data_IF_001105510116
#
_entry.id   IF_001105510116
#
_cell.length_a   1.000
_cell.length_b   1.000
_cell.length_c   1.000
_cell.angle_alpha   90.00
_cell.angle_beta   90.00
_cell.angle_gamma   90.00
#
_symmetry.space_group_name_H-M   'P 1'
#
loop_
_entity.id
_entity.type
_entity.pdbx_description
1 polymer ?
#
# COMPACT_ATOMS: atom_id res chain seq x y z
N UNK A 1 28.93 -22.82 -11.30
CA UNK A 1 28.92 -23.14 -10.26
C UNK A 1 29.73 -24.54 -10.27
N UNK A 2 30.56 -24.76 -9.66
CA UNK A 2 31.05 -26.10 -9.46
C UNK A 2 30.92 -26.45 -8.21
N UNK A 3 29.83 -27.29 -7.62
CA UNK A 3 29.97 -27.88 -6.14
C UNK A 3 30.56 -29.48 -6.05
N UNK A 4 31.14 -29.54 -4.44
CA UNK A 4 31.67 -30.59 -4.62
C UNK A 4 31.34 -31.19 -3.26
N UNK A 5 30.81 -32.30 -3.07
CA UNK A 5 30.65 -33.16 -2.01
C UNK A 5 31.98 -34.08 -1.41
N UNK A 6 32.19 -33.88 0.20
CA UNK A 6 32.91 -34.61 0.40
C UNK A 6 32.84 -36.24 0.52
N UNK A 7 32.48 -36.93 -0.35
CA UNK A 7 31.53 -37.45 -1.15
C UNK A 7 31.84 -37.89 -1.96
N UNK A 8 31.49 -39.18 -3.14
CA UNK A 8 31.09 -38.56 -4.34
C UNK A 8 29.86 -39.27 -4.62
N UNK A 9 28.46 -38.36 -5.06
CA UNK A 9 27.60 -38.71 -5.36
C UNK A 9 27.17 -39.65 -6.73
N UNK A 10 26.65 -40.89 -6.04
CA UNK A 10 26.27 -41.98 -7.00
C UNK A 10 24.77 -41.37 -7.93
N UNK A 11 24.04 -40.64 -7.14
CA UNK A 11 22.58 -40.53 -7.69
C UNK A 11 21.78 -39.16 -7.17
N UNK A 12 21.80 -38.10 -8.27
CA UNK A 12 21.09 -37.19 -8.50
C UNK A 12 19.81 -36.79 -8.82
N UNK A 13 18.87 -36.68 -7.73
CA UNK A 13 17.43 -36.53 -8.50
C UNK A 13 16.49 -35.02 -8.08
N UNK A 14 15.89 -34.42 -9.12
CA UNK A 14 15.36 -33.08 -8.50
C UNK A 14 13.82 -33.61 -7.92
N UNK A 15 13.58 -33.36 -6.91
CA UNK A 15 11.67 -33.78 -6.44
C UNK A 15 11.09 -32.93 -7.30
N UNK A 16 9.57 -33.56 -8.50
CA UNK A 16 9.17 -32.92 -9.40
C UNK A 16 8.15 -31.41 -8.86
N UNK A 17 8.57 -31.40 -7.77
CA UNK A 17 8.08 -29.56 -7.63
C UNK A 17 9.36 -28.65 -7.88
N UNK A 18 10.36 -29.39 -7.51
CA UNK A 18 12.11 -28.55 -7.98
C UNK A 18 12.54 -27.68 -6.53
N UNK A 19 11.29 -28.38 -5.16
CA UNK A 19 11.89 -27.59 -3.81
C UNK A 19 12.90 -28.56 -3.44
N UNK A 20 13.52 -29.83 -3.46
CA UNK A 20 13.92 -30.24 -3.42
C UNK A 20 15.11 -31.31 -3.93
N UNK A 21 16.05 -31.31 -3.99
CA UNK A 21 17.59 -31.75 -4.55
C UNK A 21 18.00 -33.00 -4.17
N UNK A 22 17.59 -34.17 -3.78
CA UNK A 22 18.22 -35.67 -3.32
C UNK A 22 19.28 -36.16 -3.80
N UNK A 23 20.10 -36.39 -3.29
CA UNK A 23 21.54 -37.03 -3.46
C UNK A 23 21.74 -37.97 -2.75
N UNK A 24 22.39 -39.13 -3.45
CA UNK A 24 22.73 -40.91 -2.36
C UNK A 24 24.43 -40.55 -2.72
N UNK A 25 24.91 -40.62 -1.79
CA UNK A 25 26.67 -41.01 -1.98
C UNK A 25 27.09 -42.25 -1.48
N UNK A 26 28.64 -42.01 -2.08
CA UNK A 26 29.03 -43.67 -1.98
C UNK A 26 29.40 -43.67 -0.62
N UNK A 27 29.03 -45.10 -0.04
CA UNK A 27 28.88 -45.95 1.67
C UNK A 27 28.22 -44.94 2.75
N UNK A 28 27.05 -44.68 2.09
CA UNK A 28 26.39 -43.66 2.61
C UNK A 28 25.09 -44.57 2.77
N UNK A 29 23.91 -45.16 3.82
CA UNK A 29 22.98 -45.95 3.89
C UNK A 29 21.12 -44.74 3.83
N UNK A 30 21.62 -42.92 3.77
CA UNK A 30 20.62 -42.37 3.48
C UNK A 30 20.67 -41.09 2.54
N UNK A 31 19.62 -41.05 2.26
CA UNK A 31 19.83 -40.32 0.81
C UNK A 31 19.72 -38.89 2.08
N UNK A 32 20.68 -37.89 1.12
CA UNK A 32 20.76 -36.00 1.43
C UNK A 32 19.11 -35.72 0.78
N UNK A 33 18.89 -34.65 1.64
CA UNK A 33 17.59 -33.56 0.43
C UNK A 33 18.38 -32.21 0.94
N UNK A 34 18.53 -32.02 0.00
CA UNK A 34 18.96 -30.37 -0.04
C UNK A 34 17.72 -29.46 -0.41
N UNK A 35 16.90 -28.01 -0.01
CA UNK A 35 15.92 -27.16 -0.64
C UNK A 35 16.73 -26.44 -0.78
N UNK A 36 15.85 -25.96 -2.06
CA UNK A 36 15.87 -24.91 -3.23
C UNK A 36 15.74 -23.31 -2.43
N UNK A 37 16.86 -22.56 -1.90
CA UNK A 37 16.52 -21.22 -1.34
C UNK A 37 15.95 -20.26 -2.45
N UNK A 38 16.38 -20.65 -3.82
CA UNK A 38 15.69 -19.70 -4.81
C UNK A 38 14.06 -20.00 -4.73
N UNK A 39 13.72 -21.04 -4.36
CA UNK A 39 12.18 -20.85 -3.86
C UNK A 39 11.30 -20.30 -2.89
N UNK A 40 12.28 -20.53 -1.57
CA UNK A 40 12.00 -19.59 -0.56
C UNK A 40 12.29 -18.39 -0.17
N UNK A 41 13.63 -17.90 -0.09
CA UNK A 41 13.90 -16.10 -0.31
C UNK A 41 14.07 -15.60 -1.24
N UNK A 42 12.91 -14.78 -1.42
CA UNK A 42 12.75 -13.57 -2.70
C UNK A 42 14.01 -12.92 -3.05
N UNK A 43 14.82 -12.12 -1.92
CA UNK A 43 16.02 -11.60 -2.23
C UNK A 43 16.95 -12.48 -2.52
N UNK A 44 17.21 -14.01 -2.64
CA UNK A 44 17.86 -14.55 -3.75
C UNK A 44 17.49 -14.96 -4.89
N UNK A 45 17.79 -13.59 -5.78
CA UNK A 45 17.99 -14.21 -7.22
C UNK A 45 18.84 -14.90 -7.86
N UNK A 46 18.23 -15.66 -8.52
CA UNK A 46 19.58 -16.20 -9.68
C UNK A 46 20.34 -15.38 -10.41
N UNK A 47 21.74 -15.04 -10.32
CA UNK A 47 22.11 -14.50 -10.88
C UNK A 47 22.52 -15.04 -12.60
N UNK A 48 21.53 -14.70 -13.48
CA UNK A 48 20.85 -15.39 -14.74
C UNK A 48 22.13 -16.17 -15.61
N UNK A 49 23.59 -15.60 -15.37
CA UNK A 49 24.74 -16.18 -15.41
C UNK A 49 26.58 -15.42 -14.57
N UNK A 50 25.87 -16.01 -13.59
CA UNK A 50 27.58 -15.64 -12.75
C UNK A 50 28.54 -16.68 -13.58
N UNK A 51 29.95 -15.79 -13.97
CA UNK A 51 31.20 -15.99 -13.90
C UNK A 51 31.57 -17.90 -13.31
N UNK A 52 31.95 -18.55 -14.09
CA UNK A 52 32.37 -20.05 -13.54
C UNK A 52 33.29 -19.65 -12.37
N UNK A 53 33.49 -20.07 -10.68
CA UNK A 53 34.11 -19.90 -9.10
C UNK A 53 35.19 -20.74 -10.40
N UNK A 54 36.14 -19.89 -9.61
CA UNK A 54 37.20 -20.02 -9.65
C UNK A 54 37.86 -21.39 -8.55
N UNK A 55 36.78 -22.15 -7.04
CA UNK A 55 37.32 -23.15 -6.31
C UNK A 55 35.55 -23.54 -6.31
N UNK A 56 35.47 -25.16 -6.53
CA UNK A 56 34.35 -25.88 -6.17
C UNK A 56 33.31 -25.44 -4.37
N UNK A 57 32.45 -25.10 -4.41
CA UNK A 57 31.75 -24.87 -2.78
C UNK A 57 31.50 -26.03 -2.24
N UNK A 58 32.25 -26.15 -1.11
CA UNK A 58 31.82 -27.35 -0.51
C UNK A 58 30.47 -27.64 0.42
N UNK A 59 29.52 -28.11 0.05
CA UNK A 59 28.20 -28.07 0.38
C UNK A 59 27.76 -28.87 1.36
N UNK A 60 28.75 -29.85 2.33
CA UNK A 60 28.83 -30.67 3.20
C UNK A 60 29.09 -30.03 4.63
N UNK A 61 29.51 -28.96 4.59
CA UNK A 61 29.78 -27.90 5.91
C UNK A 61 28.82 -27.25 6.48
N UNK A 62 27.72 -27.67 7.25
CA UNK A 62 26.69 -26.73 7.60
C UNK A 62 27.40 -25.26 7.78
N UNK A 63 26.75 -24.25 7.33
CA UNK A 63 27.63 -23.34 7.50
C UNK A 63 27.08 -22.28 8.78
N UNK A 64 27.31 -22.59 9.53
CA UNK A 64 27.20 -22.01 11.25
C UNK A 64 26.58 -20.80 10.71
N UNK A 65 25.37 -20.63 10.81
CA UNK A 65 24.81 -19.14 11.57
C UNK A 65 24.60 -19.46 12.90
N UNK A 66 25.63 -18.56 13.78
CA UNK A 66 25.74 -18.51 14.94
C UNK A 66 24.37 -17.86 15.04
N UNK A 67 23.07 -18.15 15.87
CA UNK A 67 22.48 -17.17 16.26
C UNK A 67 22.52 -16.84 17.70
N UNK A 68 22.64 -15.61 18.05
CA UNK A 68 23.02 -15.33 19.01
C UNK A 68 22.60 -15.39 20.39
N UNK A 69 22.96 -16.85 20.97
CA UNK A 69 22.49 -17.35 21.85
C UNK A 69 23.28 -16.14 23.31
N UNK A 70 21.76 -15.87 24.29
CA UNK A 70 22.71 -15.14 25.59
C UNK A 70 23.75 -15.82 26.80
N UNK A 71 24.40 -14.84 26.69
CA UNK A 71 25.68 -15.45 28.20
C UNK A 71 25.48 -15.50 28.81
N UNK A 72 25.01 -16.75 29.74
CA UNK A 72 25.57 -16.34 31.59
C UNK A 72 26.50 -17.80 32.08
N UNK A 73 27.72 -17.48 32.05
CA UNK A 73 28.39 -17.52 33.01
C UNK A 73 29.36 -19.47 33.08
N UNK A 74 30.61 -19.08 32.64
CA UNK A 74 31.93 -19.19 33.32
C UNK A 74 31.64 -21.03 33.86
N UNK A 75 33.13 -21.28 33.11
CA UNK A 75 34.13 -22.04 34.10
C UNK A 75 34.97 -23.18 33.03
N UNK A 76 36.33 -22.69 33.26
CA UNK A 76 37.71 -22.96 32.36
C UNK A 76 37.89 -24.13 31.89
N UNK A 77 38.33 -24.32 31.05
CA UNK A 77 39.50 -25.65 30.48
C UNK A 77 40.28 -25.48 29.09
N UNK A 78 41.50 -25.16 29.24
CA UNK A 78 42.80 -24.65 27.93
C UNK A 78 42.62 -26.12 27.16
N UNK A 79 42.11 -25.92 25.81
CA UNK A 79 42.91 -26.94 24.90
C UNK A 79 42.90 -25.58 23.40
N UNK A 80 43.77 -25.67 22.86
CA UNK A 80 44.87 -25.73 21.57
C UNK A 80 43.98 -24.57 21.10
N UNK A 81 44.77 -23.44 20.61
CA UNK A 81 44.21 -22.28 19.89
C UNK A 81 44.91 -22.18 18.17
N UNK A 82 43.70 -23.47 17.48
CA UNK A 82 44.26 -23.88 16.13
C UNK A 82 43.53 -22.14 15.24
N UNK A 83 44.17 -21.45 15.21
CA UNK A 83 43.70 -19.92 13.69
C UNK A 83 43.41 -20.55 12.70
N UNK A 84 42.09 -20.19 12.35
CA UNK A 84 41.73 -21.11 11.07
C UNK A 84 40.55 -19.33 10.97
N UNK A 85 41.59 -18.72 9.74
CA UNK A 85 41.00 -16.87 9.31
C UNK A 85 39.76 -17.71 8.81
N UNK A 86 39.18 -17.05 9.50
CA UNK A 86 37.09 -16.95 9.25
C UNK A 86 37.30 -15.94 7.60
N UNK A 87 37.81 -16.48 6.48
CA UNK A 87 37.06 -16.25 5.06
C UNK A 87 35.58 -15.52 4.88
N UNK A 88 35.88 -13.83 5.05
CA UNK A 88 34.30 -13.34 4.64
C UNK A 88 33.90 -14.13 3.61
N UNK A 89 32.52 -14.11 3.46
CA UNK A 89 31.62 -14.79 2.82
C UNK A 89 31.76 -13.63 1.61
N UNK A 90 32.26 -13.80 0.23
CA UNK A 90 32.00 -12.33 -0.65
C UNK A 90 30.60 -11.58 -0.41
N UNK A 91 30.78 -10.23 -0.20
CA UNK A 91 29.32 -9.81 -0.32
C UNK A 91 29.32 -9.99 -1.54
N UNK A 92 28.20 -10.89 -2.30
CA UNK A 92 27.74 -11.10 -3.60
C UNK A 92 27.27 -9.78 -3.51
N UNK A 93 27.20 -9.12 -4.63
CA UNK A 93 26.12 -7.99 -4.58
C UNK A 93 24.75 -7.93 -4.79
N UNK A 94 23.97 -7.83 -3.71
CA UNK A 94 22.53 -8.17 -4.22
C UNK A 94 22.31 -7.11 -4.97
N UNK A 95 22.33 -7.47 -6.09
CA UNK A 95 21.65 -6.41 -6.95
C UNK A 95 20.30 -7.27 -6.78
N UNK A 96 19.48 -6.65 -6.32
CA UNK A 96 18.05 -6.98 -6.11
C UNK A 96 17.42 -6.75 -7.20
N UNK A 97 16.80 -7.74 -8.07
CA UNK A 97 16.02 -7.62 -9.21
C UNK A 97 15.23 -6.39 -8.11
N UNK A 98 15.48 -5.30 -8.14
CA UNK A 98 14.32 -4.25 -7.66
C UNK A 98 13.08 -4.63 -8.54
N UNK A 99 12.78 -5.06 -7.94
CA UNK A 99 11.12 -5.61 -8.62
C UNK A 99 10.79 -3.56 -9.42
N UNK A 100 10.93 -3.94 -10.53
CA UNK A 100 11.38 -2.69 -11.15
C UNK A 100 10.43 -1.35 -10.45
N UNK A 101 11.06 -0.58 -10.04
CA UNK A 101 10.26 0.72 -9.15
C UNK A 101 9.75 1.30 -10.12
N UNK A 102 8.41 1.05 -9.97
CA UNK A 102 7.64 1.28 -11.04
C UNK A 102 6.94 2.41 -10.52
N UNK A 103 7.62 3.83 -9.13
CA UNK A 103 6.85 4.89 -9.04
C UNK A 103 7.34 5.62 -9.64
N UNK A 104 8.17 5.64 -10.99
CA UNK A 104 8.52 6.76 -12.57
C UNK A 104 7.90 6.68 -14.00
N UNK A 105 7.03 7.86 -13.69
CA UNK A 105 6.66 7.82 -15.35
C UNK A 105 7.86 7.55 -16.15
N UNK A 106 7.36 6.49 -17.13
CA UNK A 106 8.10 6.15 -18.73
C UNK A 106 8.32 7.64 -19.14
N UNK A 107 7.95 8.58 -18.93
CA UNK A 107 7.99 10.07 -19.57
C UNK A 107 7.00 10.69 -19.51
N UNK A 108 7.29 12.16 -19.05
CA UNK A 108 6.52 13.48 -18.05
C UNK A 108 5.43 13.38 -19.07
N UNK A 109 5.31 13.43 -20.35
CA UNK A 109 4.09 13.53 -21.20
C UNK A 109 2.77 12.19 -21.36
N UNK A 110 3.64 11.14 -20.82
CA UNK A 110 2.76 9.68 -20.75
C UNK A 110 1.39 10.05 -19.52
N UNK A 111 0.60 10.42 -19.95
CA UNK A 111 -0.28 9.39 -18.79
C UNK A 111 -0.03 8.13 -18.00
N UNK A 112 -0.09 8.69 -16.48
CA UNK A 112 -0.12 7.09 -15.79
C UNK A 112 -1.35 6.93 -15.03
N UNK A 113 -1.70 5.73 -14.92
CA UNK A 113 -2.57 4.93 -13.53
C UNK A 113 -2.57 5.17 -12.36
N UNK A 114 -3.07 4.83 -11.10
CA UNK A 114 -2.91 4.83 -9.57
C UNK A 114 -2.06 3.09 -9.70
N UNK A 115 -1.55 3.34 -9.07
CA UNK A 115 -0.96 1.79 -8.46
C UNK A 115 -2.24 1.00 -8.04
N UNK A 116 -3.39 1.70 -7.66
CA UNK A 116 -4.12 1.19 -6.61
C UNK A 116 -5.15 0.45 -7.62
N UNK A 117 -6.08 -0.77 -6.68
CA UNK A 117 -6.46 -1.84 -7.70
C UNK A 117 -7.94 -0.81 -8.38
N UNK A 118 -8.42 -0.81 -9.48
CA UNK A 118 -9.63 0.03 -9.65
C UNK A 118 -10.78 -0.20 -8.51
N UNK A 119 -11.00 -1.40 -8.12
CA UNK A 119 -12.12 -1.35 -6.98
C UNK A 119 -12.36 -0.56 -6.16
N UNK A 120 -10.95 0.04 -5.38
CA UNK A 120 -11.12 1.45 -4.55
C UNK A 120 -11.54 2.76 -5.28
N UNK A 121 -10.53 2.75 -5.99
CA UNK A 121 -11.22 4.36 -6.64
C UNK A 121 -13.09 4.46 -7.21
N UNK A 122 -13.54 2.76 -7.99
CA UNK A 122 -14.55 2.79 -8.23
C UNK A 122 -15.75 2.98 -6.89
N UNK A 123 -15.30 2.20 -5.55
CA UNK A 123 -15.86 2.69 -4.19
C UNK A 123 -15.72 3.66 -3.67
N UNK A 124 -14.56 4.21 -3.92
CA UNK A 124 -14.73 6.17 -3.31
C UNK A 124 -16.02 6.83 -4.52
N UNK A 125 -16.28 6.57 -5.85
CA UNK A 125 -17.13 7.10 -6.64
C UNK A 125 -18.85 6.69 -6.17
N UNK A 126 -18.65 5.18 -5.89
CA UNK A 126 -19.81 4.84 -5.50
C UNK A 126 -20.10 4.27 -4.36
N UNK A 127 -19.69 5.20 -3.02
CA UNK A 127 -19.56 5.06 -1.60
C UNK A 127 -20.72 4.58 -1.23
N UNK A 128 -21.88 5.48 -1.39
CA UNK A 128 -23.41 5.31 -0.93
C UNK A 128 -24.05 3.99 -1.73
N UNK A 129 -23.87 3.29 -2.78
CA UNK A 129 -24.34 2.28 -3.57
C UNK A 129 -23.79 0.48 -2.66
N UNK A 130 -22.67 0.89 -2.64
CA UNK A 130 -21.79 -0.12 -1.41
C UNK A 130 -22.15 0.25 0.20
N UNK A 131 -22.88 1.31 0.45
CA UNK A 131 -23.03 1.11 2.02
C UNK A 131 -24.43 0.36 2.17
N UNK A 132 -25.56 0.48 0.70
CA UNK A 132 -26.61 0.29 0.82
C UNK A 132 -26.42 -1.23 0.68
N UNK A 133 -25.58 -1.58 0.03
CA UNK A 133 -25.50 -3.13 -0.48
C UNK A 133 -25.11 -3.75 1.08
N UNK A 134 -24.48 -2.89 1.56
CA UNK A 134 -23.09 -3.62 2.80
C UNK A 134 -24.47 -3.47 3.89
N UNK A 135 -25.45 -2.70 4.06
CA UNK A 135 -26.21 -2.61 5.28
C UNK A 135 -27.09 -3.96 5.50
N UNK A 136 -26.96 -4.18 6.72
CA UNK A 136 -27.61 -5.88 6.75
C UNK A 136 -29.28 -5.91 6.89
N UNK A 137 -29.40 -6.50 6.24
CA UNK A 137 -30.94 -7.37 6.16
C UNK A 137 -31.94 -6.87 7.57
N UNK A 138 -31.16 -7.38 8.35
CA UNK A 138 -32.04 -7.14 9.88
C UNK A 138 -31.05 -6.04 10.45
N UNK A 139 -31.85 -4.69 10.87
CA UNK A 139 -30.84 -4.07 12.00
C UNK A 139 -31.23 -4.83 13.52
N UNK A 140 -29.71 -4.47 13.34
CA UNK A 140 -29.70 -4.78 15.18
C UNK A 140 -30.65 -4.72 15.81
N UNK A 141 -31.30 -4.90 16.39
CA UNK A 141 -32.10 -4.60 17.65
C UNK A 141 -31.71 -3.66 18.27
N UNK A 142 -32.57 -2.40 18.72
CA UNK A 142 -31.95 -1.20 19.51
C UNK A 142 -32.25 -1.98 20.55
N UNK A 143 -31.03 -2.19 21.61
CA UNK A 143 -30.87 -2.19 22.84
C UNK A 143 -31.78 -1.50 23.20
N UNK A 144 -32.58 -1.65 24.21
CA UNK A 144 -33.51 -0.66 25.37
C UNK A 144 -32.59 0.39 26.02
N UNK A 145 -31.54 0.33 26.22
CA UNK A 145 -30.26 0.93 27.06
C UNK A 145 -29.32 0.95 26.85
N UNK A 146 -28.95 1.09 25.40
CA UNK A 146 -27.37 1.53 24.79
C UNK A 146 -27.67 3.15 25.68
N UNK A 147 -26.53 3.21 26.06
CA UNK A 147 -25.69 4.22 26.00
C UNK A 147 -25.52 5.36 25.13
N UNK A 148 -25.96 7.00 25.25
CA UNK A 148 -26.05 7.69 24.45
C UNK A 148 -24.41 8.00 24.14
N UNK A 149 -23.43 7.76 24.83
CA UNK A 149 -22.14 7.67 24.19
C UNK A 149 -21.73 6.48 24.49
N UNK A 150 -21.09 5.75 23.45
CA UNK A 150 -20.46 4.66 23.28
C UNK A 150 -19.00 4.57 24.04
N UNK A 151 -18.81 4.01 25.31
CA UNK A 151 -17.89 3.89 25.89
C UNK A 151 -16.61 3.83 25.01
N UNK A 152 -15.56 4.72 24.76
CA UNK A 152 -14.25 5.05 24.19
C UNK A 152 -13.18 4.71 25.08
N UNK A 153 -12.30 3.55 24.60
CA UNK A 153 -11.39 2.91 25.20
C UNK A 153 -9.89 4.21 24.53
N UNK A 154 -9.49 4.85 25.97
CA UNK A 154 -7.86 5.58 25.39
C UNK A 154 -6.70 4.70 25.45
N UNK A 155 -6.39 4.11 24.18
CA UNK A 155 -5.01 3.69 23.96
C UNK A 155 -4.51 4.37 22.38
N UNK A 156 -3.91 5.58 23.40
CA UNK A 156 -3.34 6.53 22.43
C UNK A 156 -4.14 7.45 21.99
N UNK A 157 -3.29 8.72 20.73
CA UNK A 157 -4.16 10.12 20.28
C UNK A 157 -5.23 9.66 19.79
N UNK A 158 -5.53 8.24 18.97
CA UNK A 158 -6.75 7.97 18.02
C UNK A 158 -8.09 7.14 18.91
N UNK A 159 -8.96 8.13 19.63
CA UNK A 159 -10.03 7.15 20.32
C UNK A 159 -10.73 6.03 19.16
N UNK A 160 -10.14 4.80 19.65
CA UNK A 160 -11.14 4.04 19.85
C UNK A 160 -12.02 3.34 20.63
N UNK A 161 -13.52 2.98 20.14
CA UNK A 161 -14.67 2.20 20.64
C UNK A 161 -14.07 0.85 21.57
N UNK A 162 -14.39 0.96 22.77
CA UNK A 162 -13.96 0.06 23.52
C UNK A 162 -14.91 -1.47 22.81
N UNK A 163 -14.28 -2.88 22.24
CA UNK A 163 -15.04 -3.70 22.24
C UNK A 163 -16.31 -4.36 23.90
N UNK A 164 -17.52 -4.51 23.05
CA UNK A 164 -18.10 -4.63 24.08
C UNK A 164 -17.78 -5.67 24.97
N UNK A 165 -17.29 -5.54 26.00
CA UNK A 165 -16.95 -6.48 27.39
C UNK A 165 -17.91 -7.59 27.53
N UNK A 166 -18.16 -9.04 27.06
CA UNK A 166 -19.32 -10.02 27.19
C UNK A 166 -19.69 -9.57 28.63
N UNK A 167 -20.95 -10.02 28.65
CA UNK A 167 -22.09 -9.75 29.94
C UNK A 167 -21.34 -10.89 30.60
N UNK A 168 -20.23 -10.45 31.66
CA UNK A 168 -19.99 -10.81 32.77
C UNK A 168 -18.90 -10.23 33.66
N UNK A 169 -19.75 -9.63 34.50
CA UNK A 169 -18.81 -8.68 35.88
C UNK A 169 -19.25 -7.32 36.34
N UNK A 170 -18.92 -6.94 37.22
CA UNK A 170 -19.20 -5.87 38.06
C UNK A 170 -19.09 -4.48 37.57
N UNK A 171 -19.71 -3.64 36.85
CA UNK A 171 -19.75 -2.54 36.91
C UNK A 171 -18.62 -1.35 37.41
N UNK A 172 -17.91 -0.49 36.81
CA UNK A 172 -17.12 0.13 37.18
C UNK A 172 -17.80 1.30 38.46
N UNK A 173 -17.19 1.97 39.17
CA UNK A 173 -18.14 3.29 39.69
C UNK A 173 -18.41 4.54 38.64
N UNK A 174 -19.50 5.06 38.77
CA UNK A 174 -20.07 6.24 38.12
C UNK A 174 -18.82 7.23 37.95
N UNK A 175 -18.16 7.43 39.24
CA UNK A 175 -16.83 8.05 39.56
C UNK A 175 -15.44 8.14 38.58
N UNK A 176 -15.74 7.03 38.40
CA UNK A 176 -14.08 7.52 37.25
C UNK A 176 -14.62 7.78 35.96
N UNK A 177 -15.97 7.50 35.61
CA UNK A 177 -15.82 7.93 34.31
C UNK A 177 -16.51 8.87 34.06
N UNK A 178 -16.74 9.74 35.29
CA UNK A 178 -16.91 11.13 35.27
C UNK A 178 -15.88 11.63 35.27
N UNK A 179 -14.66 11.11 35.32
CA UNK A 179 -13.72 11.58 35.64
C UNK A 179 -12.86 11.66 34.56
N UNK A 180 -12.87 10.49 33.20
CA UNK A 180 -13.01 10.86 32.25
C UNK A 180 -13.27 11.30 31.15
N UNK A 181 -14.53 11.20 31.29
CA UNK A 181 -15.62 12.24 30.68
C UNK A 181 -15.51 13.66 30.95
N UNK A 182 -14.50 14.26 31.66
CA UNK A 182 -14.17 15.41 32.23
C UNK A 182 -12.98 15.65 31.68
N UNK A 183 -12.52 14.70 31.35
CA UNK A 183 -11.24 15.01 30.29
C UNK A 183 -11.64 14.72 28.79
N UNK A 184 -12.74 14.04 28.17
CA UNK A 184 -12.86 14.33 27.04
C UNK A 184 -13.47 15.43 26.67
N UNK A 185 -14.16 16.34 27.56
CA UNK A 185 -14.37 17.61 27.38
C UNK A 185 -12.84 18.52 27.41
N UNK A 186 -11.76 17.72 27.87
CA UNK A 186 -10.32 18.51 27.71
C UNK A 186 -10.03 17.89 26.77
N UNK A 187 -10.40 17.03 26.17
CA UNK A 187 -9.81 16.53 24.71
C UNK A 187 -9.50 16.94 23.50
N UNK A 188 -8.42 17.41 22.82
CA UNK A 188 -8.10 18.10 21.76
C UNK A 188 -9.51 19.26 21.33
N UNK A 189 -8.92 20.47 21.74
CA UNK A 189 -9.04 21.24 20.56
C UNK A 189 -8.65 20.63 19.12
N UNK A 190 -8.88 20.23 18.69
CA UNK A 190 -8.65 20.25 17.08
C UNK A 190 -8.34 21.53 16.72
N UNK A 191 -6.75 22.16 16.27
CA UNK A 191 -6.46 23.05 15.67
C UNK A 191 -7.39 23.72 14.54
N UNK A 192 -7.97 25.29 15.18
CA UNK A 192 -8.99 25.75 14.49
C UNK A 192 -8.84 25.86 12.94
N UNK A 193 -7.48 25.33 12.46
CA UNK A 193 -6.41 25.05 11.58
C UNK A 193 -7.12 24.14 10.50
N UNK A 194 -7.89 23.07 10.74
CA UNK A 194 -8.83 22.59 9.31
C UNK A 194 -7.83 21.50 9.52
N UNK A 195 -8.69 20.52 8.41
CA UNK A 195 -8.19 19.41 8.32
C UNK A 195 -6.90 19.24 7.90
N UNK A 196 -6.29 17.56 8.07
CA UNK A 196 -4.62 17.73 7.16
C UNK A 196 -4.67 18.11 5.42
N UNK A 197 -5.88 17.62 5.57
CA UNK A 197 -6.01 17.99 3.83
C UNK A 197 -6.10 19.68 3.41
N UNK A 198 -7.10 20.32 4.04
CA UNK A 198 -6.99 21.93 3.98
C UNK A 198 -5.75 22.49 4.69
N UNK A 199 -4.44 22.12 4.89
CA UNK A 199 -3.46 22.49 5.41
C UNK A 199 -2.72 22.87 4.92
N UNK A 200 -2.68 21.54 4.07
CA UNK A 200 -1.84 20.96 2.85
C UNK A 200 -1.96 21.73 1.86
N UNK A 201 -3.66 22.23 1.47
CA UNK A 201 -3.80 23.15 0.56
C UNK A 201 -3.78 24.30 0.60
N UNK A 202 -3.68 24.69 1.81
CA UNK A 202 -3.42 26.22 2.49
C UNK A 202 -1.83 26.64 2.18
N UNK A 203 -1.03 25.60 2.47
CA UNK A 203 0.35 25.52 1.94
C UNK A 203 0.78 25.61 1.04
N UNK A 204 -0.12 24.60 -0.51
CA UNK A 204 0.11 24.55 -1.68
C UNK A 204 1.11 23.45 -1.84
N UNK A 205 0.86 22.61 -1.06
CA UNK A 205 1.94 21.35 -1.13
C UNK A 205 0.98 20.03 -1.79
N UNK A 206 0.81 20.24 -2.75
CA UNK A 206 -0.66 19.41 -4.25
C UNK A 206 0.07 17.66 -4.00
N UNK A 207 1.08 17.79 -4.11
CA UNK A 207 1.91 16.11 -3.86
C UNK A 207 1.20 15.62 -2.66
N UNK A 208 1.81 16.34 -1.63
CA UNK A 208 2.06 16.03 -0.06
C UNK A 208 0.35 15.84 -0.02
N UNK A 209 -0.57 16.39 -0.27
CA UNK A 209 -2.26 16.46 -0.45
C UNK A 209 -2.48 15.25 -1.35
N UNK A 210 -2.04 14.82 -2.02
CA UNK A 210 -2.49 13.68 -3.07
C UNK A 210 -1.86 12.28 -2.06
N UNK A 211 -0.43 12.43 -1.95
CA UNK A 211 -0.19 11.10 -0.72
C UNK A 211 -0.85 10.88 0.30
N UNK A 212 -1.98 12.13 0.47
CA UNK A 212 -2.45 12.12 2.02
C UNK A 212 -3.76 11.27 1.67
N UNK A 213 -4.38 11.68 0.58
CA UNK A 213 -5.67 11.16 -0.23
C UNK A 213 -5.36 9.97 -0.35
N UNK A 214 -4.50 9.22 -0.69
CA UNK A 214 -4.07 8.27 -1.34
C UNK A 214 -3.98 6.86 -0.12
N UNK A 215 -3.53 7.67 1.25
CA UNK A 215 -3.45 7.12 2.50
C UNK A 215 -4.82 6.51 3.00
N UNK A 216 -5.27 7.60 2.73
CA UNK A 216 -7.24 7.22 3.61
C UNK A 216 -7.84 6.03 2.89
N UNK A 217 -9.42 5.98 3.21
CA UNK A 217 -10.18 4.89 3.27
C UNK A 217 -11.00 5.60 2.50
N UNK A 218 -11.80 4.62 1.70
CA UNK A 218 -12.56 5.31 0.78
C UNK A 218 -13.49 6.25 1.69
N UNK A 219 -14.38 6.10 2.47
CA UNK A 219 -15.20 6.84 3.12
C UNK A 219 -14.16 8.19 3.77
N UNK A 220 -13.01 8.02 4.40
CA UNK A 220 -12.24 9.13 4.42
C UNK A 220 -11.86 9.96 3.64
N UNK A 221 -11.68 9.67 2.16
CA UNK A 221 -11.60 10.72 1.50
C UNK A 221 -12.74 11.45 0.71
N UNK A 222 -14.08 10.43 0.99
CA UNK A 222 -14.79 11.45 0.99
C UNK A 222 -15.34 12.55 1.90
N UNK A 223 -15.24 12.14 3.37
CA UNK A 223 -15.35 13.14 4.39
C UNK A 223 -14.76 14.47 4.03
N UNK A 224 -13.07 14.18 3.93
CA UNK A 224 -11.96 15.30 3.52
C UNK A 224 -12.46 15.79 2.35
N UNK A 225 -13.16 15.78 1.33
CA UNK A 225 -13.86 16.17 0.15
C UNK A 225 -14.77 16.95 0.43
N UNK A 226 -15.93 16.03 1.69
CA UNK A 226 -16.87 17.05 1.50
C UNK A 226 -16.76 18.46 2.90
N UNK A 227 -15.81 18.23 3.67
CA UNK A 227 -15.05 19.08 4.65
C UNK A 227 -14.93 20.16 4.03
N UNK A 228 -14.18 20.21 2.50
CA UNK A 228 -13.57 21.62 1.52
C UNK A 228 -14.88 22.48 1.38
N UNK A 229 -15.70 23.26 2.08
CA UNK A 229 -16.73 24.08 1.69
C UNK A 229 -17.24 25.11 3.11
N UNK A 230 -17.72 26.54 2.81
CA UNK A 230 -18.22 27.46 3.37
C UNK A 230 -19.08 26.23 4.52
N UNK A 231 -20.26 25.60 4.16
CA UNK A 231 -20.47 24.63 5.48
C UNK A 231 -19.89 24.24 6.50
N UNK A 232 -18.76 23.70 6.50
CA UNK A 232 -17.60 22.96 7.33
C UNK A 232 -16.27 23.93 7.66
N UNK A 233 -16.79 25.19 7.42
CA UNK A 233 -15.93 26.35 8.08
C UNK A 233 -14.63 26.39 7.22
N UNK A 234 -15.01 26.02 5.53
CA UNK A 234 -13.64 26.34 4.56
C UNK A 234 -14.19 27.84 3.86
N UNK A 235 -12.96 28.50 3.84
CA UNK A 235 -13.41 29.80 2.83
C UNK A 235 -13.37 29.78 1.12
N UNK A 236 -13.82 30.60 0.95
CA UNK A 236 -13.76 30.67 -0.96
C UNK A 236 -12.31 30.39 -1.12
N UNK A 237 -11.41 30.84 -0.58
CA UNK A 237 -9.68 30.65 -1.31
C UNK A 237 -9.62 29.13 -1.15
N UNK A 238 -10.16 28.35 -0.09
CA UNK A 238 -9.83 27.08 -0.24
C UNK A 238 -10.27 26.26 -0.95
N UNK A 239 -11.78 26.47 -1.33
CA UNK A 239 -12.20 25.76 -2.77
C UNK A 239 -11.17 26.14 -4.17
N UNK A 240 -10.85 27.43 -4.18
CA UNK A 240 -9.92 27.66 -5.33
C UNK A 240 -8.34 27.28 -5.08
N UNK A 241 -8.01 26.72 -4.06
CA UNK A 241 -6.33 26.09 -3.72
C UNK A 241 -6.75 24.89 -3.91
N UNK A 242 -8.52 24.00 -4.00
CA UNK A 242 -8.45 22.43 -4.38
C UNK A 242 -8.55 22.69 -5.70
N UNK A 243 -9.01 23.39 -6.61
CA UNK A 243 -9.28 23.68 -7.87
C UNK A 243 -7.83 23.29 -8.83
N UNK A 244 -7.01 24.44 -8.08
CA UNK A 244 -5.82 24.70 -8.49
C UNK A 244 -4.80 23.29 -8.39
N UNK A 245 -5.21 23.02 -6.90
CA UNK A 245 -4.43 21.30 -6.74
C UNK A 245 -4.88 20.44 -8.19
N UNK A 246 -6.29 20.11 -8.16
CA UNK A 246 -6.51 19.47 -9.81
C UNK A 246 -5.57 19.94 -10.91
N UNK A 247 -6.11 21.33 -10.91
CA UNK A 247 -5.08 21.38 -12.54
C UNK A 247 -3.50 20.98 -12.37
N UNK A 248 -2.77 21.17 -11.31
CA UNK A 248 -1.76 21.21 -11.24
C UNK A 248 -0.89 19.59 -11.53
N UNK A 249 -2.29 18.59 -10.54
CA UNK A 249 -2.27 16.88 -10.85
C UNK A 249 -2.46 16.47 -12.36
N UNK A 250 -3.84 17.14 -13.16
CA UNK A 250 -3.91 17.27 -14.36
C UNK A 250 -2.82 17.23 -15.62
N UNK A 251 -1.90 18.55 -14.97
CA UNK A 251 -0.98 19.46 -15.82
C UNK A 251 0.19 18.19 -15.59
N UNK A 252 0.36 17.44 -14.76
CA UNK A 252 1.23 16.25 -14.55
C UNK A 252 1.32 15.19 -15.13
N UNK A 253 -0.05 14.56 -15.38
CA UNK A 253 -0.39 13.28 -16.27
C UNK A 253 -0.53 12.33 -15.16
N UNK A 254 -0.33 12.63 -13.80
CA UNK A 254 -0.30 11.53 -12.62
C UNK A 254 -0.91 10.82 -12.43
N UNK A 255 -1.49 9.28 -12.45
CA UNK A 255 -2.67 9.41 -11.49
C UNK A 255 -4.06 9.30 -11.67
N UNK A 256 -3.82 9.47 -13.06
CA UNK A 256 -5.13 10.02 -14.23
C UNK A 256 -6.56 9.59 -13.43
N UNK A 257 -6.95 8.39 -13.15
CA UNK A 257 -8.18 7.54 -13.01
C UNK A 257 -8.64 7.92 -11.15
N UNK A 258 -7.68 8.48 -10.25
CA UNK A 258 -7.94 8.37 -9.12
C UNK A 258 -8.12 9.70 -8.99
N UNK A 259 -7.00 10.73 -9.93
CA UNK A 259 -7.94 12.30 -9.79
C UNK A 259 -8.91 12.82 -10.72
N UNK A 260 -9.43 11.91 -11.40
CA UNK A 260 -10.79 12.23 -12.07
C UNK A 260 -12.16 11.57 -10.92
N UNK A 261 -11.79 10.36 -10.38
CA UNK A 261 -12.55 10.32 -9.36
C UNK A 261 -12.75 11.02 -8.35
N UNK A 262 -11.54 11.67 -7.71
CA UNK A 262 -11.53 12.73 -6.90
C UNK A 262 -12.22 14.05 -7.47
N UNK A 263 -12.67 14.29 -8.22
CA UNK A 263 -12.54 15.50 -9.27
C UNK A 263 -13.86 15.32 -8.98
N UNK A 264 -14.29 14.25 -9.92
CA UNK A 264 -15.61 13.88 -9.89
C UNK A 264 -16.74 14.01 -8.69
N UNK A 265 -16.11 13.64 -7.29
CA UNK A 265 -16.66 13.58 -6.16
C UNK A 265 -16.70 15.17 -5.45
N UNK A 266 -15.88 15.90 -5.93
CA UNK A 266 -15.64 16.90 -5.63
C UNK A 266 -16.71 17.80 -5.84
N UNK A 267 -17.17 18.00 -7.70
CA UNK A 267 -17.75 18.67 -8.49
C UNK A 267 -19.54 18.21 -7.65
N UNK A 268 -19.68 17.43 -7.42
CA UNK A 268 -20.74 16.67 -6.77
C UNK A 268 -21.14 17.30 -5.69
N UNK A 269 -20.12 17.59 -4.61
CA UNK A 269 -20.30 18.03 -3.33
C UNK A 269 -20.50 19.41 -3.42
N UNK A 270 -19.43 20.31 -4.35
CA UNK A 270 -18.85 21.46 -4.22
C UNK A 270 -19.48 22.28 -5.43
N UNK A 271 -20.53 21.57 -6.38
CA UNK A 271 -21.00 21.94 -7.70
C UNK A 271 -21.98 23.44 -7.39
N UNK A 272 -22.75 23.24 -6.15
CA UNK A 272 -23.69 24.62 -6.29
C UNK A 272 -22.72 25.79 -5.72
N UNK A 273 -21.80 25.55 -4.52
CA UNK A 273 -21.08 26.98 -4.29
C UNK A 273 -20.14 27.48 -5.67
N UNK A 274 -19.84 26.73 -5.91
CA UNK A 274 -18.83 26.79 -7.14
C UNK A 274 -19.47 27.93 -8.50
N UNK A 275 -21.01 27.08 -8.91
CA UNK A 275 -21.79 28.16 -9.69
C UNK A 275 -22.32 29.66 -9.33
N UNK A 276 -22.21 29.81 -7.66
CA UNK A 276 -22.70 30.97 -7.04
C UNK A 276 -21.66 32.03 -7.73
N UNK A 277 -20.33 31.61 -7.32
CA UNK A 277 -19.23 32.24 -7.17
C UNK A 277 -18.53 32.45 -8.65
N UNK A 278 -18.33 33.65 -9.33
CA UNK A 278 -18.00 33.85 -10.17
C UNK A 278 -16.47 33.60 -10.53
N UNK A 279 -15.90 34.02 -9.11
CA UNK A 279 -14.35 33.76 -9.75
C UNK A 279 -13.95 32.39 -9.87
N UNK A 280 -14.86 31.25 -9.33
CA UNK A 280 -14.69 30.00 -9.28
C UNK A 280 -14.71 28.97 -9.98
N UNK A 281 -15.87 29.91 -11.32
CA UNK A 281 -16.31 29.65 -12.55
C UNK A 281 -15.28 30.10 -13.42
N UNK A 282 -14.62 30.97 -13.85
CA UNK A 282 -13.21 30.82 -14.13
C UNK A 282 -12.28 29.66 -13.89
N UNK A 283 -12.15 29.63 -12.75
CA UNK A 283 -10.68 28.36 -12.64
C UNK A 283 -11.68 26.98 -13.17
N UNK A 284 -13.04 26.96 -12.81
CA UNK A 284 -13.61 25.41 -13.46
C UNK A 284 -13.28 25.56 -14.90
N UNK A 285 -13.65 26.79 -15.88
CA UNK A 285 -13.72 26.33 -17.09
C UNK A 285 -11.95 26.25 -17.31
N UNK A 286 -10.85 26.66 -17.33
CA UNK A 286 -9.75 26.86 -17.23
C UNK A 286 -9.34 25.40 -17.12
N UNK A 287 -10.08 25.16 -16.11
CA UNK A 287 -10.02 23.32 -15.57
C UNK A 287 -10.58 22.54 -16.70
N UNK A 288 -11.66 22.36 -17.17
CA UNK A 288 -12.26 21.83 -18.13
C UNK A 288 -11.66 22.10 -19.38
N UNK A 289 -11.28 22.91 -19.86
CA UNK A 289 -10.29 22.87 -21.19
C UNK A 289 -9.27 21.83 -21.61
N UNK A 290 -8.12 22.33 -20.18
CA UNK A 290 -7.56 21.42 -19.85
C UNK A 290 -7.59 19.86 -19.62
N UNK A 291 -8.57 19.52 -19.02
CA UNK A 291 -8.64 17.80 -19.22
C UNK A 291 -9.23 17.77 -20.21
N UNK A 292 -10.27 18.38 -20.91
CA UNK A 292 -11.01 18.08 -21.94
C UNK A 292 -9.34 18.13 -23.85
N UNK A 293 -8.41 18.51 -23.56
CA UNK A 293 -7.64 18.59 -24.25
C UNK A 293 -6.85 17.27 -24.09
N UNK A 294 -6.58 16.77 -22.67
CA UNK A 294 -6.27 15.26 -22.29
C UNK A 294 -6.71 14.51 -22.33
N UNK A 295 -8.09 14.47 -22.52
CA UNK A 295 -9.30 13.86 -22.90
C UNK A 295 -9.19 13.81 -24.35
N UNK A 296 -9.23 14.28 -24.93
CA UNK A 296 -9.12 14.33 -26.45
C UNK A 296 -8.31 13.32 -27.39
N UNK A 297 -7.03 13.98 -26.96
CA UNK A 297 -6.04 13.04 -27.15
C UNK A 297 -5.92 11.46 -26.78
N UNK A 298 -6.23 10.99 -25.60
CA UNK A 298 -6.60 9.84 -25.20
C UNK A 298 -7.63 9.15 -26.02
N UNK A 299 -8.46 9.73 -26.37
CA UNK A 299 -10.11 9.37 -26.77
C UNK A 299 -9.73 9.03 -28.13
N UNK A 300 -8.72 9.89 -28.84
CA UNK A 300 -8.42 9.70 -30.36
C UNK A 300 -7.84 8.71 -30.28
N UNK A 301 -7.01 8.10 -29.56
CA UNK A 301 -6.05 7.49 -29.56
C UNK A 301 -6.59 5.67 -29.32
N UNK A 302 -7.58 5.66 -28.25
CA UNK A 302 -8.31 4.48 -27.88
C UNK A 302 -9.36 4.08 -29.07
N UNK A 303 -9.91 5.41 -29.49
CA UNK A 303 -10.85 5.06 -30.68
C UNK A 303 -10.40 4.52 -32.01
N UNK A 304 -8.76 4.53 -32.12
CA UNK A 304 -8.35 4.27 -33.58
C UNK A 304 -8.10 2.80 -33.00
N UNK A 305 -7.70 2.46 -32.33
CA UNK A 305 -7.14 0.97 -31.60
C UNK A 305 -8.47 0.17 -31.28
N UNK A 306 -9.78 0.72 -31.37
CA UNK A 306 -10.87 0.33 -31.26
C UNK A 306 -11.23 -0.10 -32.46
N UNK A 307 -10.98 0.53 -33.38
CA UNK A 307 -11.79 0.78 -34.83
C UNK A 307 -10.55 -0.27 -35.56
N UNK A 308 -9.27 -0.75 -35.34
CA UNK A 308 -7.96 -1.16 -35.69
C UNK A 308 -8.73 -2.67 -35.08
N UNK A 309 -8.81 -3.01 -34.07
CA UNK A 309 -9.32 -4.44 -33.42
C UNK A 309 -10.63 -4.45 -34.07
N UNK A 310 -11.65 -4.16 -34.26
CA UNK A 310 -12.62 -4.05 -34.68
C UNK A 310 -12.93 -4.77 -36.27
N UNK A 311 -12.17 -3.82 -37.42
CA UNK A 311 -11.83 -4.78 -38.89
C UNK A 311 -11.29 -5.73 -38.60
N UNK A 312 -9.82 -5.82 -37.54
CA UNK A 312 -9.64 -7.08 -37.46
C UNK A 312 -9.88 -8.25 -37.02
N UNK A 313 -10.28 -8.61 -36.16
CA UNK A 313 -11.97 -9.07 -35.50
C UNK A 313 -12.98 -9.64 -36.78
N UNK A 314 -13.32 -8.36 -37.69
CA UNK A 314 -14.44 -9.03 -38.04
C UNK A 314 -13.48 -9.55 -39.55
N UNK A 315 -12.74 -9.29 -39.46
CA UNK A 315 -11.89 -10.12 -41.12
C UNK A 315 -11.81 -11.69 -40.75
N UNK A 316 -11.21 -12.23 -39.49
CA UNK A 316 -10.75 -13.67 -38.95
C UNK A 316 -12.24 -14.15 -38.64
N UNK A 317 -13.67 -13.35 -38.79
CA UNK A 317 -14.87 -13.75 -38.41
C UNK A 317 -15.59 -14.42 -40.10
N UNK A 318 -14.71 -13.64 -41.06
CA UNK A 318 -14.88 -14.30 -42.53
C UNK A 318 -14.09 -15.68 -43.07
N UNK A 319 -13.21 -15.88 -42.72
CA UNK A 319 -12.12 -17.02 -42.87
C UNK A 319 -12.71 -18.38 -42.19
#
# INVERSE_FOLDING_TARGET
DSFAFARPALSVCFAPSNAYLLTAHAKGNSIQTWANKFLFDPSVSAPMLSAEPDAPIFVDEPVGESEPEDEEAADGGKRAKRRRGAAKPPKIDSGTIAAAEAANPLAPELLTLSDVPPQKWLATLHLDLVKERNKAQEPPKPLPNAPFFLPTAHDGVKPRFAAPLGDDDEGPDAAEVAATLSRILRGDRRPLEGTQFQVKLRSKDYDGALTFLKAQTASGVHLAIEELGSLAGGDSAELKSALDFFMHHLNKGHYADEVQAYLSLFLQAHGEEISESPELREVCAKLGEAQESLWAKLSGKCQKAKCFLGVLTQTQSQW
#
